data_IF_535075774794
#
_entry.id   IF_535075774794
#
_cell.length_a   1.000
_cell.length_b   1.000
_cell.length_c   1.000
_cell.angle_alpha   90.00
_cell.angle_beta   90.00
_cell.angle_gamma   90.00
#
_symmetry.space_group_name_H-M   'P 1'
#
loop_
_entity.id
_entity.type
_entity.pdbx_description
1 polymer ?
#
# COMPACT_ATOMS: atom_id res chain seq x y z
N UNK A 1 -9.53 -27.37 0.07
CA UNK A 1 -9.53 -26.21 0.58
C UNK A 1 -9.01 -25.44 -0.30
N UNK A 2 -8.96 -24.79 -0.99
CA UNK A 2 -8.15 -23.44 -2.27
C UNK A 2 -8.78 -22.42 -1.19
N UNK A 3 -7.94 -21.88 0.00
CA UNK A 3 -8.38 -20.66 0.58
C UNK A 3 -8.13 -19.54 -0.20
N UNK A 4 -8.46 -19.52 -1.28
CA UNK A 4 -8.42 -18.22 -2.55
C UNK A 4 -9.07 -17.06 -1.17
N UNK A 5 -7.71 -16.66 -1.22
CA UNK A 5 -7.56 -15.30 0.01
C UNK A 5 -7.98 -14.47 -0.91
N UNK A 6 -9.50 -13.38 -0.78
CA UNK A 6 -9.87 -12.51 -1.05
C UNK A 6 -9.02 -11.51 -0.55
N UNK A 7 -8.38 -10.79 -1.83
CA UNK A 7 -7.90 -9.62 -1.62
C UNK A 7 -9.17 -8.73 -1.41
N UNK A 8 -8.62 -8.25 0.16
CA UNK A 8 -9.97 -6.94 0.38
C UNK A 8 -9.77 -5.77 -0.82
N UNK A 9 -8.77 -5.26 -1.23
CA UNK A 9 -8.31 -4.55 -2.53
C UNK A 9 -8.55 -4.92 -3.84
N UNK A 10 -9.04 -6.29 -4.00
CA UNK A 10 -9.45 -6.24 -5.27
C UNK A 10 -10.68 -5.22 -6.10
N UNK A 11 -11.60 -4.70 -4.83
CA UNK A 11 -12.29 -3.60 -5.55
C UNK A 11 -12.19 -2.46 -5.80
N UNK A 12 -10.60 -1.92 -4.88
CA UNK A 12 -10.15 -0.62 -5.23
C UNK A 12 -9.99 -0.44 -6.60
N UNK A 13 -10.24 0.70 -7.67
CA UNK A 13 -9.88 1.09 -9.00
C UNK A 13 -8.60 1.10 -8.87
N UNK A 14 -7.70 1.50 -10.03
CA UNK A 14 -6.45 1.38 -10.27
C UNK A 14 -5.81 2.52 -9.32
N UNK A 15 -6.26 3.57 -9.27
CA UNK A 15 -6.15 5.17 -9.13
C UNK A 15 -6.46 4.68 -7.41
N UNK A 16 -7.09 4.48 -7.06
CA UNK A 16 -7.31 4.39 -5.58
C UNK A 16 -6.33 3.19 -4.57
N UNK A 17 -6.50 2.59 -5.73
CA UNK A 17 -5.03 1.42 -5.02
C UNK A 17 -3.78 1.72 -5.24
N UNK A 18 -3.39 2.57 -5.84
CA UNK A 18 -2.08 3.64 -5.99
C UNK A 18 -2.04 4.04 -4.74
N UNK A 19 -3.12 5.39 -4.65
CA UNK A 19 -3.00 6.29 -3.90
C UNK A 19 -3.45 5.88 -2.22
N UNK A 20 -4.00 4.76 -2.15
CA UNK A 20 -3.90 4.38 -0.63
C UNK A 20 -2.87 3.33 -0.18
N UNK A 21 -2.21 2.64 -1.83
CA UNK A 21 -0.77 2.08 -1.38
C UNK A 21 0.29 3.14 -0.60
N UNK A 22 0.52 4.21 -1.52
CA UNK A 22 1.11 5.53 -1.23
C UNK A 22 1.02 6.09 0.55
N UNK A 23 -0.45 6.29 0.30
CA UNK A 23 -0.55 6.53 2.00
C UNK A 23 -0.36 5.72 3.19
N UNK A 24 -0.28 4.23 2.86
CA UNK A 24 0.22 3.53 4.19
C UNK A 24 1.65 3.27 3.97
N UNK A 25 2.34 3.03 2.84
CA UNK A 25 3.55 3.65 2.63
C UNK A 25 4.25 4.58 3.15
N UNK A 26 3.38 5.91 3.33
CA UNK A 26 4.08 7.12 4.35
C UNK A 26 4.04 7.12 5.60
N UNK A 27 2.58 6.22 6.30
CA UNK A 27 2.18 5.90 7.29
C UNK A 27 3.18 5.14 8.06
N UNK A 28 3.34 4.11 7.24
CA UNK A 28 4.12 2.89 7.77
C UNK A 28 5.93 3.43 7.94
N UNK A 29 6.15 4.32 7.26
CA UNK A 29 7.93 5.13 7.26
C UNK A 29 7.58 6.05 8.76
N UNK A 30 6.56 6.61 8.91
CA UNK A 30 6.51 7.22 10.35
C UNK A 30 6.45 6.32 11.41
N UNK A 31 5.86 5.02 11.68
CA UNK A 31 5.67 3.97 12.22
C UNK A 31 7.39 3.57 12.36
N UNK A 32 7.98 3.10 11.56
CA UNK A 32 9.47 2.58 11.50
C UNK A 32 10.26 3.43 12.12
N UNK A 33 9.83 4.46 13.14
CA UNK A 33 10.66 5.65 14.03
C UNK A 33 9.89 5.45 15.23
N UNK A 34 9.42 4.26 15.30
CA UNK A 34 8.73 4.41 16.66
C UNK A 34 8.93 3.23 17.43
N UNK A 35 8.65 2.98 18.61
CA UNK A 35 9.03 1.73 19.36
C UNK A 35 7.57 1.01 19.22
N UNK A 36 6.93 1.29 18.28
CA UNK A 36 5.44 0.41 18.10
C UNK A 36 5.66 -0.80 17.15
N UNK A 37 6.26 -1.82 17.50
CA UNK A 37 6.53 -3.03 16.70
C UNK A 37 5.11 -3.28 15.77
N UNK A 38 4.41 -3.83 16.93
CA UNK A 38 3.11 -4.33 16.73
C UNK A 38 2.22 -3.67 15.38
N UNK A 39 2.18 -2.52 15.58
CA UNK A 39 1.34 -1.15 14.20
C UNK A 39 2.34 -1.41 13.71
N UNK A 40 3.75 -1.35 13.42
CA UNK A 40 4.66 -1.46 12.09
C UNK A 40 4.28 -2.36 11.19
N UNK A 41 4.49 -3.82 12.20
CA UNK A 41 3.79 -5.03 11.62
C UNK A 41 2.93 -5.32 10.92
N UNK A 42 1.58 -4.57 11.32
CA UNK A 42 0.58 -4.81 10.52
C UNK A 42 0.60 -3.47 9.76
N UNK A 43 0.87 -2.30 9.30
CA UNK A 43 1.17 -1.73 8.34
C UNK A 43 2.00 -2.23 7.19
N UNK A 44 2.81 -3.16 7.78
CA UNK A 44 3.83 -3.49 6.78
C UNK A 44 2.97 -4.83 6.08
N UNK A 45 2.18 -5.73 6.72
CA UNK A 45 1.46 -6.94 6.53
C UNK A 45 0.04 -6.11 5.06
N UNK A 46 -0.07 -5.24 5.92
CA UNK A 46 -1.08 -4.17 4.27
C UNK A 46 -0.49 -3.81 3.42
N UNK A 47 0.57 -3.25 3.76
CA UNK A 47 1.12 -2.39 2.42
C UNK A 47 1.66 -3.39 1.35
N UNK A 48 2.35 -4.80 1.92
CA UNK A 48 2.52 -5.83 1.33
C UNK A 48 1.51 -6.18 0.79
N UNK A 49 0.30 -6.62 0.68
CA UNK A 49 -0.54 -6.98 0.37
C UNK A 49 -1.34 -5.83 -1.15
N UNK A 50 -1.23 -4.40 -0.85
CA UNK A 50 -1.31 -3.64 -1.96
C UNK A 50 -0.40 -3.40 -2.69
N UNK A 51 1.02 -4.03 -2.64
CA UNK A 51 1.92 -3.38 -3.83
C UNK A 51 1.48 -4.95 -4.13
N UNK A 52 1.25 -6.42 -3.81
CA UNK A 52 0.86 -7.71 -4.21
C UNK A 52 -0.16 -7.72 -5.20
N UNK A 53 -1.58 -6.40 -5.06
CA UNK A 53 -2.37 -6.03 -6.18
C UNK A 53 -2.03 -5.19 -7.14
N UNK A 54 -0.79 -4.24 -6.97
CA UNK A 54 -0.59 -3.56 -7.60
C UNK A 54 0.37 -4.65 -8.96
N UNK A 55 0.99 -5.45 -8.19
CA UNK A 55 2.00 -5.98 -9.29
C UNK A 55 0.83 -7.25 -10.35
N UNK A 56 -0.13 -7.78 -9.22
CA UNK A 56 -1.04 -8.37 -9.88
C UNK A 56 -1.55 -7.18 -11.11
N UNK A 57 -2.16 -6.52 -11.00
CA UNK A 57 -2.96 -5.46 -12.45
C UNK A 57 -1.57 -5.10 -13.57
N UNK A 58 -0.73 -5.00 -13.36
CA UNK A 58 1.10 -4.79 -13.42
C UNK A 58 0.82 -3.09 -13.75
N UNK A 59 0.53 -2.95 -12.45
CA UNK A 59 0.60 -0.95 -12.38
C UNK A 59 1.94 -1.15 -11.48
N UNK A 60 2.27 0.03 -12.41
CA UNK A 60 3.83 0.88 -11.58
C UNK A 60 3.49 1.86 -10.75
N UNK A 61 3.73 1.82 -9.11
CA UNK A 61 4.25 3.06 -8.28
C UNK A 61 4.98 3.86 -8.37
N UNK A 62 4.59 4.40 -9.77
CA UNK A 62 5.42 5.65 -10.09
C UNK A 62 5.68 6.41 -9.11
N UNK A 63 6.47 6.72 -8.57
CA UNK A 63 7.47 7.37 -7.46
C UNK A 63 7.34 9.19 -8.22
N UNK A 64 7.00 8.95 -9.07
CA UNK A 64 6.90 10.42 -9.92
C UNK A 64 5.63 10.85 -9.96
N UNK A 65 4.72 10.35 -9.40
CA UNK A 65 3.39 11.24 -9.39
C UNK A 65 2.94 11.43 -7.64
N UNK A 66 4.01 10.70 -6.98
CA UNK A 66 3.88 11.06 -5.55
C UNK A 66 4.65 12.60 -5.41
N UNK A 67 5.24 12.60 -6.38
CA UNK A 67 5.82 14.29 -6.26
C UNK A 67 4.82 15.43 -6.86
N UNK A 68 3.83 14.86 -7.48
CA UNK A 68 3.27 16.16 -8.06
C UNK A 68 2.25 16.59 -7.01
N UNK A 69 2.15 15.61 -5.76
CA UNK A 69 0.64 15.78 -4.24
C UNK A 69 1.73 16.48 -3.54
N UNK A 70 2.82 16.14 -3.59
CA UNK A 70 3.56 17.24 -2.45
C UNK A 70 4.26 18.62 -2.97
N UNK A 71 3.52 18.79 -4.15
CA UNK A 71 4.37 20.29 -4.69
C UNK A 71 2.61 21.12 -5.01
N UNK A 72 1.79 21.03 -4.44
CA UNK A 72 0.45 21.79 -4.15
C UNK A 72 0.64 22.51 -2.74
#
# INVERSE_FOLDING_TARGET
MSIVKFNPYSNLTNEELIDFAIEEIDKLKILSYGENIEEYEEGANLVNQLIREIKRRNLSLKITQLRSRILL
#
